data_IF_913770335512
#
_entry.id   IF_913770335512
#
_cell.length_a   1.000
_cell.length_b   1.000
_cell.length_c   1.000
_cell.angle_alpha   90.00
_cell.angle_beta   90.00
_cell.angle_gamma   90.00
#
_symmetry.space_group_name_H-M   'P 1'
#
loop_
_entity.id
_entity.type
_entity.pdbx_description
1 polymer ?
#
# COMPACT_ATOMS: atom_id res chain seq x y z
N UNK A 1 7.25 15.31 -12.53
CA UNK A 1 6.28 14.52 -11.62
C UNK A 1 6.61 14.35 -10.15
N UNK A 2 6.55 14.86 -9.53
CA UNK A 2 6.88 14.17 -7.73
C UNK A 2 5.83 12.78 -7.49
N UNK A 3 6.95 11.95 -7.22
CA UNK A 3 7.11 10.25 -6.99
C UNK A 3 6.56 10.23 -5.92
N UNK A 4 6.68 11.26 -4.79
CA UNK A 4 5.52 11.02 -3.51
C UNK A 4 4.68 11.57 -3.52
N UNK A 5 4.24 12.74 -3.94
CA UNK A 5 2.58 13.32 -4.48
C UNK A 5 1.64 12.42 -5.25
N UNK A 6 2.37 11.12 -6.09
CA UNK A 6 1.65 10.16 -6.45
C UNK A 6 1.19 9.21 -4.89
N UNK A 7 2.39 8.89 -4.50
CA UNK A 7 2.26 7.96 -3.22
C UNK A 7 1.64 8.89 -2.27
N UNK A 8 1.47 9.75 -1.88
CA UNK A 8 0.54 10.55 -0.67
C UNK A 8 -1.09 10.67 -1.34
N UNK A 9 -0.94 10.72 -2.60
CA UNK A 9 -2.61 10.54 -3.36
C UNK A 9 -2.93 8.68 -2.96
N UNK A 10 -2.50 7.53 -3.38
CA UNK A 10 -2.29 6.26 -2.96
C UNK A 10 -2.79 6.24 -1.48
N UNK A 11 -1.94 6.80 -0.90
CA UNK A 11 -2.05 6.55 0.76
C UNK A 11 -3.87 7.29 1.59
N UNK A 12 -3.91 8.43 0.57
CA UNK A 12 -5.41 9.11 1.10
C UNK A 12 -6.15 7.93 0.64
N UNK A 13 -6.26 7.37 -0.60
CA UNK A 13 -7.66 5.91 -0.69
C UNK A 13 -7.31 5.24 0.27
N UNK A 14 -5.97 4.73 0.78
CA UNK A 14 -5.71 3.44 1.46
C UNK A 14 -6.17 4.22 2.91
N UNK A 15 -6.04 5.12 3.21
CA UNK A 15 -6.30 5.60 4.30
C UNK A 15 -8.17 5.23 4.87
N UNK A 16 -8.60 5.77 3.59
CA UNK A 16 -10.42 5.57 3.76
C UNK A 16 -10.89 4.48 3.63
N UNK A 17 -12.03 4.50 4.59
CA UNK A 17 -12.86 3.11 4.89
C UNK A 17 -13.09 2.53 3.90
N UNK A 18 -12.63 1.07 3.48
CA UNK A 18 -13.26 0.39 2.31
C UNK A 18 -14.93 0.32 2.45
N UNK A 19 -15.23 1.24 2.31
CA UNK A 19 -17.17 1.88 2.14
C UNK A 19 -17.32 0.93 0.94
N UNK A 20 -17.00 0.35 -0.10
CA UNK A 20 -17.61 -0.52 -1.15
C UNK A 20 -18.24 -1.44 -0.66
N UNK A 21 -19.26 -1.29 -0.29
CA UNK A 21 -20.13 -2.71 -0.22
C UNK A 21 -20.18 -4.06 -1.50
N UNK A 22 -19.69 -3.90 -2.37
CA UNK A 22 -19.58 -4.43 -3.60
C UNK A 22 -18.28 -5.91 -3.29
N UNK A 23 -17.99 -6.31 -2.64
CA UNK A 23 -17.41 -7.35 -2.56
C UNK A 23 -15.60 -7.56 -2.69
N UNK A 24 -14.94 -8.51 -2.25
CA UNK A 24 -13.47 -8.64 -1.99
C UNK A 24 -12.61 -8.55 -2.87
N UNK A 25 -13.56 -8.14 -4.27
CA UNK A 25 -12.63 -8.20 -5.76
C UNK A 25 -12.21 -6.79 -6.16
N UNK A 26 -13.64 -5.72 -5.95
CA UNK A 26 -13.28 -4.35 -6.26
C UNK A 26 -13.07 -3.54 -5.02
N UNK A 27 -11.91 -3.84 -3.92
CA UNK A 27 -11.68 -3.02 -3.22
C UNK A 27 -10.80 -2.07 -3.72
N UNK A 28 -11.10 -0.82 -3.73
CA UNK A 28 -10.14 0.21 -4.19
C UNK A 28 -8.76 0.56 -3.12
N UNK A 29 -8.44 -0.35 -2.09
CA UNK A 29 -7.33 -1.02 -1.45
C UNK A 29 -6.46 -1.89 -2.11
N UNK A 30 -7.25 -2.66 -2.50
CA UNK A 30 -6.21 -3.70 -3.72
C UNK A 30 -5.68 -3.29 -4.65
N UNK A 31 -6.44 -2.28 -5.55
CA UNK A 31 -5.51 -1.77 -6.76
C UNK A 31 -4.88 -1.00 -6.58
N UNK A 32 -4.74 -0.20 -5.29
CA UNK A 32 -3.73 0.67 -5.27
C UNK A 32 -2.34 -0.29 -4.81
N UNK A 33 -2.71 -1.29 -3.65
CA UNK A 33 -1.70 -1.60 -3.26
C UNK A 33 -0.71 -2.66 -4.29
N UNK A 34 -1.66 -3.59 -5.22
CA UNK A 34 -1.38 -4.00 -6.51
C UNK A 34 -0.65 -2.70 -7.35
N UNK A 35 -0.45 -1.71 -7.53
CA UNK A 35 0.08 -0.72 -8.01
C UNK A 35 1.48 -0.64 -7.39
N UNK A 36 1.58 0.05 -6.12
CA UNK A 36 2.89 0.02 -5.03
C UNK A 36 3.11 -1.17 -5.54
N UNK A 37 2.62 -2.70 -5.71
CA UNK A 37 3.89 -3.51 -5.96
C UNK A 37 4.47 -3.81 -7.11
N UNK A 38 4.41 -2.96 -8.04
CA UNK A 38 4.47 -3.35 -9.49
C UNK A 38 5.68 -1.63 -9.44
N UNK A 39 6.09 -0.95 -8.44
CA UNK A 39 6.66 -0.29 -7.96
C UNK A 39 7.48 -0.53 -7.57
N UNK A 40 9.08 0.19 -7.93
CA UNK A 40 10.57 -0.04 -6.69
C UNK A 40 10.51 1.22 -6.29
N UNK A 41 10.20 0.89 -5.09
CA UNK A 41 9.60 2.33 -4.12
C UNK A 41 11.20 2.05 -3.17
N UNK A 42 11.90 3.11 -3.18
CA UNK A 42 12.97 3.39 -2.24
C UNK A 42 12.54 3.54 -0.87
N UNK A 43 13.19 3.51 0.41
CA UNK A 43 13.15 3.35 2.08
C UNK A 43 12.70 4.88 2.04
N UNK A 44 13.72 6.12 1.10
CA UNK A 44 13.19 7.18 1.65
C UNK A 44 11.60 7.83 1.01
N UNK A 45 11.43 7.03 0.08
CA UNK A 45 10.14 7.23 -0.73
C UNK A 45 8.84 7.13 0.21
N UNK A 46 8.93 5.79 0.87
CA UNK A 46 8.15 5.48 1.46
C UNK A 46 7.92 6.01 3.07
N UNK A 47 9.42 6.02 3.94
CA UNK A 47 9.03 7.32 4.59
C UNK A 47 8.81 8.47 4.41
N UNK A 48 8.76 9.43 3.26
CA UNK A 48 8.52 10.58 2.96
C UNK A 48 6.86 10.31 2.74
N UNK A 49 6.69 9.25 2.06
CA UNK A 49 5.07 9.56 1.89
C UNK A 49 4.33 8.86 2.98
N UNK A 50 5.00 8.09 3.84
CA UNK A 50 4.15 7.57 5.04
C UNK A 50 3.71 6.59 4.43
N UNK A 51 3.74 6.09 3.62
CA UNK A 51 2.90 4.82 3.06
C UNK A 51 3.12 3.42 3.88
N UNK A 52 4.56 3.31 4.08
CA UNK A 52 4.82 2.21 4.87
C UNK A 52 3.62 2.22 6.46
N UNK A 53 3.12 3.06 7.15
CA UNK A 53 2.36 3.33 7.73
C UNK A 53 0.75 2.67 7.21
N UNK A 54 0.17 3.56 6.66
CA UNK A 54 -1.00 2.88 6.10
C UNK A 54 -1.30 1.11 5.92
N UNK A 55 -0.08 0.74 5.18
CA UNK A 55 0.20 -0.36 4.45
C UNK A 55 0.12 -1.14 6.05
N UNK A 56 1.06 -0.91 6.88
CA UNK A 56 1.20 -1.54 8.11
C UNK A 56 -0.32 -1.82 8.86
N UNK A 57 -1.29 -0.62 8.77
CA UNK A 57 -2.64 -0.52 9.23
C UNK A 57 -3.41 -1.54 8.84
N UNK A 58 -3.57 -1.76 7.03
CA UNK A 58 -4.22 -2.67 5.88
C UNK A 58 -4.08 -3.83 6.65
N UNK A 59 -2.85 -4.17 6.67
CA UNK A 59 -2.47 -5.73 7.59
C UNK A 59 -3.54 -6.29 8.23
N UNK A 60 -4.07 -5.42 9.13
CA UNK A 60 -5.43 -5.71 10.26
C UNK A 60 -6.46 -5.18 9.54
N UNK A 61 -6.84 -5.41 8.46
CA UNK A 61 -8.09 -4.61 7.68
C UNK A 61 -9.07 -6.49 7.63
N UNK A 62 -10.39 -6.02 7.44
CA UNK A 62 -10.95 -7.07 7.72
C UNK A 62 -11.18 -8.09 6.47
N UNK A 63 -10.89 -7.12 5.39
CA UNK A 63 -10.43 -7.88 3.92
C UNK A 63 -9.11 -8.52 3.88
N UNK A 64 -9.35 -10.27 3.82
CA UNK A 64 -8.30 -10.71 4.04
C UNK A 64 -7.01 -11.03 2.49
N UNK A 65 -7.75 -10.35 1.38
CA UNK A 65 -6.71 -10.34 0.13
C UNK A 65 -6.11 -8.97 0.53
N UNK A 66 -6.22 -7.90 1.33
CA UNK A 66 -6.23 -6.61 0.91
C UNK A 66 -4.92 -6.67 2.36
N UNK A 67 -5.46 -7.80 3.64
CA UNK A 67 -4.10 -7.81 4.38
C UNK A 67 -3.16 -8.47 3.50
N UNK A 68 -3.41 -9.70 2.80
CA UNK A 68 -2.25 -10.33 2.18
C UNK A 68 -1.43 -9.77 1.68
N UNK A 69 -2.01 -8.91 0.52
CA UNK A 69 -1.58 -8.05 -0.42
C UNK A 69 -0.67 -6.93 0.67
N UNK A 70 -1.10 -6.36 1.44
CA UNK A 70 -0.21 -5.49 2.75
C UNK A 70 0.74 -6.24 3.15
N UNK A 71 0.88 -7.44 3.82
CA UNK A 71 1.42 -8.50 3.89
C UNK A 71 2.92 -8.62 3.10
N UNK A 72 2.84 -9.15 1.77
CA UNK A 72 3.72 -9.43 0.44
C UNK A 72 4.08 -7.98 0.31
N UNK A 73 3.62 -6.97 0.40
CA UNK A 73 4.47 -5.47 -0.49
C UNK A 73 5.48 -4.88 0.76
N UNK A 74 4.91 -5.20 2.35
CA UNK A 74 5.53 -4.77 3.14
C UNK A 74 7.11 -5.64 3.42
N UNK A 75 7.28 -7.04 2.78
CA UNK A 75 7.98 -7.83 3.04
C UNK A 75 8.88 -7.52 1.43
N UNK A 76 8.50 -7.43 0.09
CA UNK A 76 9.05 -6.96 -0.65
C UNK A 76 10.26 -5.66 -0.31
N UNK A 77 9.20 -4.72 0.38
CA UNK A 77 10.10 -2.83 0.88
C UNK A 77 10.87 -3.32 1.58
N UNK A 78 10.82 -4.69 2.21
CA UNK A 78 11.71 -4.93 3.48
C UNK A 78 12.97 -5.83 2.76
N UNK A 79 12.67 -6.43 1.81
CA UNK A 79 14.04 -6.97 1.04
C UNK A 79 14.68 -5.79 0.10
N UNK A 80 14.01 -5.49 -0.48
CA UNK A 80 14.78 -4.07 -1.43
C UNK A 80 15.44 -2.90 -1.07
N UNK A 81 14.87 -2.64 0.32
CA UNK A 81 15.76 -1.82 1.72
C UNK A 81 16.70 -2.47 2.17
N UNK A 82 17.02 -3.55 2.20
CA UNK A 82 18.39 -4.52 2.79
C UNK A 82 19.15 -4.74 1.73
N UNK A 83 18.44 -4.49 0.04
CA UNK A 83 19.61 -4.53 -1.06
C UNK A 83 19.99 -3.51 -1.39
N UNK A 84 19.49 -1.89 -1.00
CA UNK A 84 19.80 -0.73 -1.10
C UNK A 84 20.75 -0.35 -0.30
#
# INVERSE_FOLDING_TARGET
>A
MDRVKSLESMNRVLEQPDEQEGGAEKSSHLAVLEKLHGMTLTTQEIIASKIGVVVSKLRKSSNEKVAKAAILLRKKWKTEAARA
#
